data_IF_669725541630
#
_entry.id   IF_669725541630
#
_cell.length_a   1.000
_cell.length_b   1.000
_cell.length_c   1.000
_cell.angle_alpha   90.00
_cell.angle_beta   90.00
_cell.angle_gamma   90.00
#
_symmetry.space_group_name_H-M   'P 1'
#
loop_
_entity.id
_entity.type
_entity.pdbx_description
1 polymer ?
#
# COMPACT_ATOMS: atom_id res chain seq x y z
N UNK A 1 2.18 14.33 6.48
CA UNK A 1 2.50 13.39 6.21
C UNK A 1 3.65 12.56 6.68
N UNK A 2 3.78 11.27 7.13
CA UNK A 2 4.54 10.49 7.52
C UNK A 2 4.79 9.07 7.22
N UNK A 3 5.97 8.88 6.70
CA UNK A 3 6.44 7.62 5.93
C UNK A 3 6.35 6.25 6.90
N UNK A 4 5.33 5.14 6.77
CA UNK A 4 4.81 4.44 7.53
C UNK A 4 5.78 3.24 7.58
N UNK A 5 6.00 2.92 5.74
CA UNK A 5 6.90 2.02 5.26
C UNK A 5 7.77 2.14 4.17
N UNK A 6 8.31 0.69 4.48
CA UNK A 6 9.32 1.05 2.64
C UNK A 6 8.67 -0.43 2.17
N UNK A 7 8.47 -0.23 1.39
CA UNK A 7 8.73 -1.57 0.38
C UNK A 7 9.36 -1.98 -1.19
N UNK A 8 9.34 -3.02 -1.41
CA UNK A 8 10.00 -3.67 -2.79
C UNK A 8 9.26 -4.11 -3.78
N UNK A 9 9.66 -3.68 -4.80
CA UNK A 9 8.63 -3.78 -5.83
C UNK A 9 8.98 -5.84 -6.13
N UNK A 10 8.31 -6.65 -6.67
CA UNK A 10 8.70 -7.79 -7.17
C UNK A 10 7.77 -8.17 -8.08
N UNK A 11 7.92 -9.31 -8.56
CA UNK A 11 7.18 -10.06 -9.88
C UNK A 11 5.77 -10.08 -9.58
N UNK A 12 5.66 -10.10 -7.82
CA UNK A 12 3.85 -10.64 -7.82
C UNK A 12 3.33 -9.30 -7.09
N UNK A 13 3.69 -8.45 -7.15
CA UNK A 13 3.33 -7.06 -6.25
C UNK A 13 4.59 -6.30 -5.59
N UNK A 14 4.25 -6.23 -4.17
CA UNK A 14 5.25 -5.45 -3.44
C UNK A 14 5.42 -5.80 -2.03
N UNK A 15 6.08 -6.13 -1.55
CA UNK A 15 6.69 -6.40 -0.13
C UNK A 15 7.75 -5.90 0.51
N UNK A 16 7.29 -5.50 1.83
CA UNK A 16 7.67 -4.18 2.46
C UNK A 16 7.14 -4.42 4.07
N UNK A 17 7.41 -3.51 4.86
CA UNK A 17 6.89 -3.48 6.18
C UNK A 17 6.01 -2.12 6.26
N UNK A 18 4.92 -2.14 7.46
CA UNK A 18 4.17 -0.79 7.95
C UNK A 18 4.52 -0.82 9.36
N UNK A 19 4.83 0.45 10.03
CA UNK A 19 5.21 1.16 11.18
C UNK A 19 4.29 2.13 11.29
N UNK A 20 3.62 1.82 12.12
CA UNK A 20 3.44 3.10 13.08
C UNK A 20 3.83 3.02 14.85
N UNK A 21 3.17 3.81 15.71
CA UNK A 21 3.36 3.41 17.43
C UNK A 21 2.94 2.27 17.49
N UNK A 22 1.62 2.00 16.72
CA UNK A 22 0.99 0.39 17.48
C UNK A 22 0.93 -0.70 16.57
N UNK A 23 1.63 0.02 15.19
CA UNK A 23 1.59 -1.30 13.93
C UNK A 23 3.02 -1.53 13.70
N UNK A 24 3.79 -2.71 13.60
CA UNK A 24 4.97 -2.86 13.30
C UNK A 24 4.97 -4.31 12.74
N UNK A 25 4.54 -4.80 11.63
CA UNK A 25 3.82 -5.73 10.76
C UNK A 25 4.88 -5.53 9.05
N UNK A 26 5.16 -7.10 8.85
CA UNK A 26 5.31 -7.00 7.30
C UNK A 26 4.17 -7.07 6.66
N UNK A 27 4.00 -6.55 5.31
CA UNK A 27 2.46 -6.65 4.45
C UNK A 27 3.68 -6.93 2.71
N UNK A 28 2.40 -7.73 2.29
CA UNK A 28 2.71 -7.91 1.11
C UNK A 28 1.64 -7.45 0.35
N UNK A 29 1.74 -6.70 -1.26
CA UNK A 29 0.60 -6.41 -1.80
C UNK A 29 0.31 -7.13 -2.87
N UNK A 30 -0.41 -8.64 -3.15
CA UNK A 30 -0.74 -9.04 -3.96
C UNK A 30 -1.53 -8.66 -5.08
N UNK A 31 -0.94 -8.78 -6.45
CA UNK A 31 -2.39 -8.20 -7.46
C UNK A 31 -3.59 -9.37 -7.24
N UNK A 32 -4.68 -8.33 -7.33
CA UNK A 32 -6.29 -8.90 -7.15
C UNK A 32 -6.36 -8.84 -8.53
N UNK A 33 -7.68 -10.35 -8.79
CA UNK A 33 -8.60 -10.38 -9.94
C UNK A 33 -9.72 -8.79 -9.25
N UNK A 34 -9.57 -8.70 -10.84
CA UNK A 34 -10.54 -7.36 -10.86
C UNK A 34 -11.62 -7.73 -12.09
N UNK A 35 -13.17 -7.55 -11.44
CA UNK A 35 -13.76 -7.84 -12.35
C UNK A 35 -14.64 -6.16 -12.82
N UNK A 36 -14.11 -5.33 -12.15
CA UNK A 36 -14.84 -4.06 -12.59
C UNK A 36 -14.10 -2.83 -12.04
N UNK A 37 -14.33 -1.74 -12.76
CA UNK A 37 -13.07 -0.79 -12.35
C UNK A 37 -13.26 -0.15 -10.95
N UNK A 38 -14.16 -0.41 -9.98
CA UNK A 38 -14.13 -0.01 -8.94
C UNK A 38 -13.63 -0.93 -7.82
N UNK A 39 -12.83 -2.40 -8.22
CA UNK A 39 -12.31 -3.32 -8.04
C UNK A 39 -11.08 -2.66 -7.54
N UNK A 40 -10.49 -2.85 -6.10
CA UNK A 40 -8.43 -3.15 -6.05
C UNK A 40 -8.32 -3.85 -7.22
N UNK A 41 -6.93 -3.15 -7.12
CA UNK A 41 -5.88 -3.59 -8.16
C UNK A 41 -4.90 -4.66 -7.29
N UNK A 42 -4.75 -4.61 -5.88
CA UNK A 42 -3.86 -5.64 -5.13
C UNK A 42 -4.27 -5.33 -3.77
N UNK A 43 -4.43 -6.53 -3.12
CA UNK A 43 -4.58 -6.65 -1.67
C UNK A 43 -3.26 -6.58 -1.02
N UNK A 44 -3.71 -6.40 0.26
CA UNK A 44 -2.68 -6.79 1.65
C UNK A 44 -2.71 -7.32 1.80
N UNK A 45 -1.77 -7.94 2.48
CA UNK A 45 -1.79 -8.91 3.88
C UNK A 45 -0.43 -8.80 4.44
N UNK A 46 -0.91 -9.29 5.75
CA UNK A 46 -0.34 -9.21 6.75
C UNK A 46 -0.08 -10.65 7.25
N UNK A 47 0.94 -11.47 6.72
CA UNK A 47 0.88 -12.83 7.15
C UNK A 47 -0.35 -14.02 6.37
N UNK A 48 -1.41 -13.95 6.87
CA UNK A 48 -2.55 -14.55 6.63
C UNK A 48 -3.90 -14.02 6.48
N UNK A 49 -3.63 -12.96 6.91
CA UNK A 49 -4.45 -11.74 7.51
C UNK A 49 -4.79 -10.89 6.44
N UNK A 50 -5.84 -10.60 6.05
CA UNK A 50 -6.12 -9.62 5.06
C UNK A 50 -6.25 -8.28 5.42
N UNK A 51 -5.36 -7.17 5.25
CA UNK A 51 -5.17 -6.06 6.03
C UNK A 51 -5.98 -5.05 5.04
N UNK A 52 -5.62 -4.69 4.15
CA UNK A 52 -6.32 -3.84 2.71
C UNK A 52 -6.13 -4.00 1.41
N UNK A 53 -6.52 -2.96 1.25
CA UNK A 53 -6.51 -3.11 -0.60
C UNK A 53 -5.67 -1.43 -1.44
N UNK A 54 -5.23 -1.67 -2.42
CA UNK A 54 -4.84 -0.85 -3.27
C UNK A 54 -5.35 -0.57 -4.38
N UNK A 55 -5.31 0.81 -4.81
CA UNK A 55 -5.83 0.81 -6.41
C UNK A 55 -4.64 1.57 -7.16
N UNK A 56 -4.83 1.64 -7.95
CA UNK A 56 -3.58 2.20 -9.27
C UNK A 56 -3.74 3.79 -9.71
N UNK A 57 -3.18 4.54 -9.26
CA UNK A 57 -3.59 6.08 -9.57
C UNK A 57 -2.65 6.67 -10.31
N UNK A 58 -2.72 7.85 -10.76
CA UNK A 58 -2.30 8.70 -11.49
C UNK A 58 -1.94 9.83 -11.39
N UNK A 59 -1.06 10.42 -10.83
CA UNK A 59 -1.43 12.04 -10.71
C UNK A 59 -0.80 13.08 -11.86
N UNK A 60 -2.27 13.50 -11.70
CA UNK A 60 -2.36 14.76 -12.57
C UNK A 60 -1.39 15.44 -12.73
N UNK A 61 -0.36 16.21 -11.90
CA UNK A 61 1.16 16.86 -12.37
C UNK A 61 1.64 16.69 -12.75
N UNK A 62 2.03 15.26 -12.84
CA UNK A 62 3.49 14.59 -12.56
C UNK A 62 3.41 13.55 -13.70
N UNK A 63 2.02 13.07 -14.04
CA UNK A 63 1.67 11.77 -14.73
C UNK A 63 2.58 10.51 -14.23
N UNK A 64 2.98 10.50 -13.10
CA UNK A 64 3.40 9.46 -12.13
C UNK A 64 2.62 8.66 -11.98
N UNK A 65 2.65 7.31 -11.72
CA UNK A 65 1.79 6.15 -11.18
C UNK A 65 2.02 6.34 -9.81
N UNK A 66 1.07 6.28 -8.28
CA UNK A 66 0.95 5.58 -7.67
C UNK A 66 -0.15 4.62 -7.04
N UNK A 67 0.01 4.13 -5.71
CA UNK A 67 -1.22 3.02 -5.53
C UNK A 67 -1.64 3.92 -3.88
N UNK A 68 -2.74 4.15 -4.36
CA UNK A 68 -3.88 4.64 -3.29
C UNK A 68 -4.08 3.33 -2.34
N UNK A 69 -4.07 3.51 -1.09
CA UNK A 69 -3.78 2.17 -0.12
C UNK A 69 -4.75 2.75 1.03
N UNK A 70 -5.78 1.22 1.08
CA UNK A 70 -6.20 1.54 2.49
C UNK A 70 -6.44 0.30 2.96
N UNK A 71 -5.54 0.96 4.52
CA UNK A 71 -5.63 -0.20 5.64
C UNK A 71 -6.84 -0.32 6.66
N UNK A 72 -7.28 -1.34 6.82
CA UNK A 72 -8.08 -1.30 7.52
C UNK A 72 -8.48 -2.78 8.44
N UNK A 73 -8.35 -2.93 9.78
CA UNK A 73 -8.14 -4.04 10.93
C UNK A 73 -9.20 -3.72 12.00
N UNK A 74 -9.73 -4.49 12.51
CA UNK A 74 -11.06 -4.80 13.76
C UNK A 74 -9.84 -3.82 14.80
N UNK A 75 -8.66 -4.21 14.88
CA UNK A 75 -7.03 -3.56 15.58
C UNK A 75 -6.94 -2.04 15.54
N UNK A 76 -7.32 -1.60 14.22
CA UNK A 76 -7.43 -0.16 14.42
C UNK A 76 -8.41 0.48 14.61
N UNK A 77 -7.99 2.12 15.15
CA UNK A 77 -9.38 2.70 15.95
C UNK A 77 -10.22 3.34 14.69
N UNK A 78 -9.62 2.97 13.45
CA UNK A 78 -10.26 3.49 12.07
C UNK A 78 -9.10 3.31 10.70
N UNK A 79 -9.97 3.26 9.49
CA UNK A 79 -9.51 3.14 8.50
C UNK A 79 -7.58 3.78 8.42
N UNK A 80 -6.61 3.48 7.93
CA UNK A 80 -5.74 4.23 7.53
C UNK A 80 -5.47 4.12 6.23
N UNK A 81 -5.45 5.58 5.50
CA UNK A 81 -5.53 5.97 4.52
C UNK A 81 -3.99 6.16 4.04
N UNK A 82 -3.07 5.74 2.90
CA UNK A 82 -1.86 6.07 2.46
C UNK A 82 -1.68 6.18 0.97
N UNK A 83 -0.47 6.53 0.96
CA UNK A 83 0.12 6.62 -1.02
C UNK A 83 1.18 5.81 -0.76
N UNK A 84 1.13 4.35 -1.88
CA UNK A 84 2.60 3.55 -2.21
C UNK A 84 3.70 5.05 -3.05
N UNK A 85 4.27 5.27 -2.90
CA UNK A 85 5.14 6.19 -4.33
C UNK A 85 6.41 5.38 -4.09
N UNK A 86 6.80 5.70 -5.45
CA UNK A 86 8.62 5.46 -6.05
C UNK A 86 9.45 6.25 -5.21
N UNK A 87 10.45 5.71 -4.08
CA UNK A 87 11.54 5.98 -3.61
C UNK A 87 12.71 6.48 -4.28
N UNK A 88 13.63 6.50 -3.93
CA UNK A 88 14.74 6.79 -4.16
C UNK A 88 15.61 4.99 -4.46
N UNK A 89 15.73 4.88 -5.45
CA UNK A 89 16.69 3.24 -5.66
C UNK A 89 15.93 2.26 -6.63
N UNK A 90 16.12 1.29 -7.49
CA UNK A 90 15.59 0.31 -8.07
C UNK A 90 14.93 -0.27 -7.26
N UNK A 91 13.27 -0.20 -7.50
CA UNK A 91 12.15 -1.10 -6.90
C UNK A 91 11.91 -0.86 -5.41
N UNK A 92 12.44 0.33 -5.07
CA UNK A 92 11.94 0.94 -3.82
C UNK A 92 10.90 1.82 -3.75
N UNK A 93 9.96 1.72 -2.80
CA UNK A 93 8.92 2.23 -2.77
C UNK A 93 8.43 2.73 -1.25
N UNK A 94 8.24 4.02 -1.29
CA UNK A 94 7.64 4.55 0.30
C UNK A 94 6.00 4.78 0.05
N UNK A 95 5.54 3.97 1.84
CA UNK A 95 4.15 4.09 1.83
C UNK A 95 4.32 5.35 3.10
N UNK A 96 3.05 6.36 2.80
CA UNK A 96 2.98 7.63 2.96
C UNK A 96 1.21 8.02 3.24
N UNK A 97 1.37 7.73 5.04
CA UNK A 97 -0.24 8.34 4.98
C UNK A 97 0.15 9.99 5.50
N UNK A 98 -1.21 10.25 5.02
CA UNK A 98 -2.02 11.34 5.32
C UNK A 98 -2.85 11.73 5.90
N UNK A 99 -3.69 12.51 7.06
CA UNK A 99 -5.05 12.84 6.64
C UNK A 99 -5.66 13.89 6.39
#
# INVERSE_FOLDING_TARGET
>A
MAVIGSDTKDANGFTGTVRTLSINTKARFTPAESGTEKAPDFRVFAGNVELGAAWRRQAKETGRDYLSVKLDDPSFPGPIYATLVAAEGEDAYSLIWSR
#
